data_IF_380520819638
#
_entry.id   IF_380520819638
#
_cell.length_a   1.000
_cell.length_b   1.000
_cell.length_c   1.000
_cell.angle_alpha   90.00
_cell.angle_beta   90.00
_cell.angle_gamma   90.00
#
_symmetry.space_group_name_H-M   'P 1'
#
loop_
_entity.id
_entity.type
_entity.pdbx_description
1 polymer ?
#
# COMPACT_ATOMS: atom_id res chain seq x y z
N UNK A 1 4.07 20.53 8.15
CA UNK A 1 3.67 21.59 8.69
C UNK A 1 2.23 21.12 9.73
N UNK A 2 2.42 21.24 11.06
CA UNK A 2 1.17 21.21 12.06
C UNK A 2 1.40 22.00 12.97
N UNK A 3 0.35 21.64 13.85
CA UNK A 3 -0.22 21.88 14.85
C UNK A 3 -1.14 21.28 15.89
N UNK A 4 -0.37 20.02 16.36
CA UNK A 4 -0.44 18.88 16.99
C UNK A 4 -2.09 18.97 17.82
N UNK A 5 -1.82 20.00 18.52
CA UNK A 5 -3.08 20.66 19.75
C UNK A 5 -4.46 20.50 18.59
N UNK A 6 -4.23 21.23 17.38
CA UNK A 6 -5.72 21.43 16.69
C UNK A 6 -5.85 20.21 15.89
N UNK A 7 -5.27 19.36 15.77
CA UNK A 7 -5.73 17.96 14.79
C UNK A 7 -4.94 18.89 13.47
N UNK A 8 -4.15 19.53 13.26
CA UNK A 8 -4.29 20.51 12.12
C UNK A 8 -2.76 20.23 11.64
N UNK A 9 -2.87 20.09 10.28
CA UNK A 9 -0.86 19.43 9.59
C UNK A 9 -1.50 19.64 7.95
N UNK A 10 -0.08 19.94 7.18
CA UNK A 10 -0.24 20.28 6.02
C UNK A 10 1.27 19.32 5.66
N UNK A 11 1.27 19.07 4.35
CA UNK A 11 2.35 18.42 3.90
C UNK A 11 2.88 19.44 2.76
N UNK A 12 4.90 19.40 2.56
CA UNK A 12 5.20 19.95 1.27
C UNK A 12 5.69 19.09 0.39
N UNK A 13 6.64 19.29 -0.11
CA UNK A 13 7.57 18.66 -1.25
C UNK A 13 8.68 19.44 -1.30
N UNK A 14 10.21 18.54 -1.13
CA UNK A 14 11.17 19.40 -1.15
C UNK A 14 11.68 18.78 -3.25
N UNK A 15 12.64 20.18 -3.23
CA UNK A 15 13.40 20.49 -4.83
C UNK A 15 14.85 20.22 -4.48
N UNK A 16 15.51 19.39 -5.18
CA UNK A 16 16.85 18.99 -4.72
C UNK A 16 17.95 19.75 -6.07
N UNK A 17 18.84 20.32 -5.80
CA UNK A 17 19.26 21.00 -6.86
C UNK A 17 20.22 19.89 -7.29
N UNK A 18 20.85 19.00 -6.83
CA UNK A 18 21.79 18.22 -7.49
C UNK A 18 23.24 18.52 -7.25
N UNK A 19 23.41 19.89 -6.69
CA UNK A 19 24.39 20.00 -5.74
C UNK A 19 24.85 20.32 -4.28
N UNK A 20 23.90 19.38 -3.57
CA UNK A 20 23.82 18.91 -1.72
C UNK A 20 22.98 19.98 -1.49
N UNK A 21 22.61 21.21 -2.17
CA UNK A 21 21.42 21.84 -1.53
C UNK A 21 20.03 21.78 -2.02
N UNK A 22 18.90 21.94 -0.94
CA UNK A 22 17.60 21.82 -1.25
C UNK A 22 16.96 22.58 -1.06
N UNK A 23 15.74 22.99 -1.61
CA UNK A 23 14.88 23.64 -0.66
C UNK A 23 13.32 23.22 -0.98
N UNK A 24 12.72 23.72 0.21
CA UNK A 24 11.87 23.17 1.19
C UNK A 24 10.27 23.52 1.10
N UNK A 25 9.50 23.09 -0.16
CA UNK A 25 8.28 24.18 -0.24
C UNK A 25 7.47 23.71 0.28
N UNK A 26 6.48 24.67 1.25
CA UNK A 26 5.29 24.59 1.77
C UNK A 26 4.44 25.09 1.93
N UNK A 27 3.05 24.60 1.58
CA UNK A 27 1.86 25.55 1.57
C UNK A 27 1.13 26.01 2.87
N UNK A 28 0.85 26.77 2.93
CA UNK A 28 0.57 27.77 4.38
C UNK A 28 -0.93 27.36 4.30
N UNK A 29 -1.79 26.60 4.75
CA UNK A 29 -2.96 25.95 4.61
C UNK A 29 -3.51 26.10 5.92
N UNK A 30 -2.58 26.74 7.21
CA UNK A 30 -3.19 26.53 8.28
C UNK A 30 -2.72 28.34 8.97
N UNK A 31 -4.11 28.40 9.43
CA UNK A 31 -4.37 29.90 10.42
C UNK A 31 -3.31 29.48 11.76
N UNK A 32 -2.42 30.42 12.16
CA UNK A 32 -2.02 30.44 13.82
C UNK A 32 -0.59 29.99 13.43
N UNK A 33 -0.25 29.53 14.40
CA UNK A 33 1.49 29.39 15.06
C UNK A 33 1.69 27.91 14.52
N UNK A 34 1.72 27.24 13.24
CA UNK A 34 2.10 25.86 13.21
C UNK A 34 3.64 25.38 13.25
N UNK A 35 4.20 24.56 13.37
CA UNK A 35 5.80 23.92 13.63
C UNK A 35 5.84 23.14 12.38
N UNK A 36 6.83 23.66 11.77
CA UNK A 36 7.00 22.97 10.60
C UNK A 36 8.48 21.91 10.76
N UNK A 37 7.73 20.99 10.40
CA UNK A 37 8.34 19.31 10.70
C UNK A 37 8.96 19.17 9.33
N UNK A 38 10.44 18.88 9.61
CA UNK A 38 11.37 18.26 8.29
C UNK A 38 12.00 17.20 8.74
N UNK A 39 11.59 15.99 8.31
CA UNK A 39 12.31 14.79 8.66
C UNK A 39 13.77 14.73 7.94
N UNK A 40 14.69 14.43 8.65
CA UNK A 40 16.38 14.32 7.95
C UNK A 40 15.72 12.42 7.39
N UNK A 41 15.52 12.33 6.55
CA UNK A 41 15.87 10.82 6.14
C UNK A 41 16.76 10.52 5.81
N UNK A 42 17.37 9.09 5.34
CA UNK A 42 18.55 8.73 4.82
C UNK A 42 19.30 9.56 4.33
N UNK A 43 20.73 9.23 4.76
CA UNK A 43 21.72 10.32 3.71
C UNK A 43 21.71 9.47 2.29
N UNK A 44 22.37 10.31 1.48
CA UNK A 44 22.45 9.74 -0.04
C UNK A 44 23.57 8.64 -0.12
N UNK A 45 24.31 8.64 0.89
CA UNK A 45 25.35 7.73 0.95
C UNK A 45 24.50 6.37 1.60
N UNK A 46 23.94 6.42 2.30
CA UNK A 46 22.98 5.27 2.93
C UNK A 46 22.04 4.59 2.21
N UNK A 47 21.14 6.00 1.41
CA UNK A 47 20.58 4.95 0.24
C UNK A 47 21.38 4.26 -1.19
N UNK A 48 22.56 5.00 -0.94
CA UNK A 48 23.75 4.66 -1.86
C UNK A 48 24.21 2.98 -1.47
N UNK A 49 24.20 2.67 -0.14
CA UNK A 49 24.51 1.53 0.37
C UNK A 49 23.34 0.79 0.21
N UNK A 50 22.05 1.20 0.70
CA UNK A 50 20.33 0.55 0.38
C UNK A 50 20.60 -0.28 -1.24
N UNK A 51 20.60 0.91 -2.12
CA UNK A 51 20.66 0.55 -3.90
C UNK A 51 21.61 -0.20 -3.84
N UNK A 52 22.81 -0.26 -3.71
CA UNK A 52 24.10 -0.70 -3.97
C UNK A 52 23.80 -2.44 -3.38
N UNK A 53 23.67 -3.13 -2.30
CA UNK A 53 23.35 -3.50 -1.31
C UNK A 53 22.03 -4.38 -2.01
N UNK A 54 20.80 -3.94 -2.33
CA UNK A 54 19.84 -4.42 -3.14
C UNK A 54 20.72 -5.02 -4.97
N UNK A 55 21.13 -4.35 -5.58
CA UNK A 55 21.59 -4.28 -6.83
C UNK A 55 22.80 -5.38 -6.62
N UNK A 56 23.10 -5.68 -5.77
CA UNK A 56 24.33 -6.82 -5.51
C UNK A 56 23.89 -8.48 -4.96
N UNK A 57 22.77 -8.01 -4.42
CA UNK A 57 22.20 -9.24 -3.49
C UNK A 57 20.98 -9.92 -3.64
N UNK A 58 20.00 -8.11 -4.58
CA UNK A 58 18.56 -9.19 -4.48
C UNK A 58 17.49 -8.51 -3.90
N UNK A 59 17.50 -8.78 -2.69
CA UNK A 59 17.11 -8.38 -1.50
C UNK A 59 17.44 -7.83 -0.80
N UNK A 60 17.30 -6.80 0.34
CA UNK A 60 17.43 -6.62 2.14
C UNK A 60 17.21 -6.98 2.87
N UNK A 61 16.62 -8.07 3.19
CA UNK A 61 16.35 -9.10 3.71
C UNK A 61 16.42 -10.47 2.90
N UNK A 62 17.53 -11.32 4.04
CA UNK A 62 17.69 -13.04 3.84
C UNK A 62 16.11 -13.13 4.29
N UNK A 63 15.27 -13.65 3.14
CA UNK A 63 14.04 -14.86 3.42
C UNK A 63 14.31 -16.12 3.88
N UNK A 64 14.21 -16.56 5.40
CA UNK A 64 14.28 -17.44 5.66
C UNK A 64 13.49 -18.88 5.25
N UNK A 65 13.42 -19.60 4.13
CA UNK A 65 12.84 -20.90 4.05
C UNK A 65 12.53 -21.93 5.02
N UNK A 66 11.76 -22.19 5.25
CA UNK A 66 11.48 -23.42 6.21
C UNK A 66 10.68 -24.29 5.76
N UNK A 67 11.56 -25.23 5.34
CA UNK A 67 11.10 -26.98 4.35
C UNK A 67 10.47 -27.83 5.51
N UNK A 68 9.65 -28.62 5.48
CA UNK A 68 9.09 -29.72 6.30
C UNK A 68 9.46 -31.04 5.51
N UNK A 69 10.58 -32.02 6.04
CA UNK A 69 10.20 -33.61 5.35
C UNK A 69 9.00 -34.15 5.87
N UNK A 70 8.74 -35.10 4.71
CA UNK A 70 7.84 -36.32 5.13
C UNK A 70 7.84 -37.01 6.98
N UNK A 71 8.90 -37.11 7.53
CA UNK A 71 8.65 -37.14 9.00
C UNK A 71 8.11 -35.92 10.01
N UNK A 72 8.24 -34.94 9.24
CA UNK A 72 7.82 -33.56 10.15
C UNK A 72 8.53 -32.82 10.43
N UNK A 73 9.84 -33.09 10.39
CA UNK A 73 11.28 -32.29 11.06
C UNK A 73 11.31 -30.90 9.53
N UNK A 74 11.62 -29.97 10.76
CA UNK A 74 11.60 -28.66 9.90
C UNK A 74 13.48 -28.16 9.76
N UNK A 75 13.69 -27.63 8.41
CA UNK A 75 14.90 -26.97 7.80
C UNK A 75 15.03 -25.87 7.09
N UNK A 76 15.87 -25.00 7.45
CA UNK A 76 15.99 -23.96 6.98
C UNK A 76 16.87 -23.72 5.48
N UNK A 77 16.76 -22.95 4.90
CA UNK A 77 17.33 -22.42 3.37
C UNK A 77 16.93 -20.85 2.99
N UNK A 78 18.11 -20.19 2.43
CA UNK A 78 17.86 -19.00 2.12
C UNK A 78 16.73 -18.92 1.00
N UNK A 79 15.60 -18.46 0.80
CA UNK A 79 15.44 -17.80 -0.52
C UNK A 79 15.71 -16.27 -1.01
N UNK A 80 15.51 -16.18 -2.26
CA UNK A 80 15.39 -15.16 -3.50
C UNK A 80 15.36 -14.82 -4.70
N UNK A 81 15.57 -14.21 -5.07
CA UNK A 81 15.22 -13.64 -6.37
C UNK A 81 16.36 -14.10 -7.52
N UNK A 82 17.69 -14.55 -7.09
CA UNK A 82 18.62 -14.71 -7.90
C UNK A 82 18.52 -16.49 -7.72
N UNK A 83 19.28 -17.02 -8.58
CA UNK A 83 19.64 -18.64 -8.53
C UNK A 83 21.22 -18.29 -7.90
N UNK A 84 20.94 -18.85 -6.72
CA UNK A 84 22.32 -18.94 -5.88
C UNK A 84 22.77 -20.11 -6.74
N UNK A 85 24.36 -20.10 -6.93
CA UNK A 85 25.24 -21.34 -7.53
C UNK A 85 25.63 -21.70 -6.34
N UNK A 86 25.09 -23.00 -5.62
CA UNK A 86 25.77 -24.20 -4.90
C UNK A 86 24.69 -24.75 -4.35
N UNK A 87 24.39 -25.84 -4.53
CA UNK A 87 23.76 -26.85 -4.16
C UNK A 87 22.21 -26.77 -4.09
N UNK A 88 21.10 -28.11 -4.07
CA UNK A 88 19.82 -27.87 -4.43
C UNK A 88 18.90 -27.03 -4.52
N UNK A 89 18.73 -26.75 -5.57
CA UNK A 89 17.48 -25.27 -5.48
C UNK A 89 16.49 -25.64 -6.15
N UNK A 90 15.22 -24.90 -4.72
CA UNK A 90 13.53 -25.37 -5.19
C UNK A 90 13.32 -23.86 -6.27
N UNK A 91 13.20 -24.15 -7.51
CA UNK A 91 12.38 -23.17 -8.13
C UNK A 91 10.99 -23.15 -8.54
N UNK A 92 10.39 -22.01 -7.52
CA UNK A 92 8.70 -21.50 -7.07
C UNK A 92 8.07 -20.46 -8.67
N UNK A 93 9.30 -20.58 -9.89
CA UNK A 93 8.87 -19.30 -10.89
C UNK A 93 7.29 -19.72 -11.15
N UNK A 94 6.85 -20.91 -11.29
CA UNK A 94 5.36 -21.54 -11.78
C UNK A 94 4.81 -21.45 -10.88
N UNK A 95 4.77 -21.84 -10.01
CA UNK A 95 3.87 -21.39 -8.41
C UNK A 95 4.27 -19.84 -8.23
N UNK A 96 4.44 -19.15 -8.70
CA UNK A 96 4.67 -17.68 -8.32
C UNK A 96 4.13 -17.23 -9.65
N UNK A 97 3.37 -17.39 -10.49
CA UNK A 97 2.76 -17.10 -11.54
C UNK A 97 3.97 -16.46 -12.97
N UNK A 98 5.00 -16.69 -12.96
CA UNK A 98 6.15 -16.50 -14.02
C UNK A 98 6.95 -15.71 -13.44
N UNK A 99 6.67 -15.34 -12.40
CA UNK A 99 7.90 -13.99 -11.56
C UNK A 99 8.77 -14.87 -10.56
N UNK A 100 9.71 -14.41 -11.06
CA UNK A 100 11.11 -15.08 -10.61
C UNK A 100 11.25 -15.42 -9.01
N UNK A 101 11.34 -16.44 -8.23
CA UNK A 101 11.07 -16.91 -7.05
C UNK A 101 12.37 -18.04 -6.71
N UNK A 102 13.29 -18.48 -5.68
CA UNK A 102 13.76 -19.34 -5.71
C UNK A 102 14.55 -19.62 -4.09
N UNK A 103 14.35 -21.04 -3.57
CA UNK A 103 15.20 -21.05 -2.27
C UNK A 103 15.79 -22.06 -2.29
N UNK A 104 17.19 -22.56 -1.48
CA UNK A 104 17.83 -23.07 -1.10
C UNK A 104 17.56 -24.29 -0.20
N UNK A 105 17.56 -25.35 -0.76
CA UNK A 105 17.33 -26.44 0.20
C UNK A 105 18.18 -26.79 1.01
N UNK A 106 17.49 -27.02 2.49
CA UNK A 106 18.05 -27.23 3.79
C UNK A 106 20.06 -28.50 3.46
N UNK A 107 20.44 -28.02 3.83
CA UNK A 107 21.96 -29.42 3.83
C UNK A 107 21.78 -30.62 4.16
N UNK A 108 20.40 -31.15 4.76
CA UNK A 108 20.03 -32.02 5.34
C UNK A 108 19.26 -33.36 4.35
N UNK A 109 19.58 -34.35 4.34
CA UNK A 109 18.49 -35.46 3.62
C UNK A 109 17.31 -35.48 3.83
N UNK A 110 15.96 -35.25 3.04
CA UNK A 110 14.83 -35.21 3.50
C UNK A 110 14.04 -34.19 3.14
N UNK A 111 14.31 -32.85 2.81
CA UNK A 111 12.96 -31.51 2.54
C UNK A 111 13.16 -31.54 1.30
N UNK A 112 12.14 -30.77 1.37
CA UNK A 112 10.99 -31.11 0.20
C UNK A 112 10.71 -29.42 -0.16
N UNK A 113 10.38 -28.49 -1.12
CA UNK A 113 10.13 -27.05 -0.49
C UNK A 113 9.28 -26.49 -0.86
N UNK A 114 8.06 -26.52 0.82
CA UNK A 114 7.32 -26.75 1.31
C UNK A 114 6.81 -25.16 2.02
N UNK A 115 7.72 -24.77 3.09
CA UNK A 115 7.22 -23.43 3.60
C UNK A 115 8.51 -22.46 3.71
N UNK A 116 8.17 -21.27 4.83
CA UNK A 116 8.80 -20.49 4.82
C UNK A 116 8.57 -18.94 6.19
N UNK A 117 9.64 -18.13 6.57
CA UNK A 117 8.98 -17.07 7.70
C UNK A 117 10.29 -16.12 8.10
N UNK A 118 10.20 -14.55 8.42
CA UNK A 118 11.38 -13.66 8.98
C UNK A 118 11.36 -12.32 9.79
N UNK A 119 11.95 -11.19 10.41
CA UNK A 119 11.63 -9.98 11.17
C UNK A 119 12.93 -8.81 11.61
N UNK A 120 12.86 -7.64 11.94
CA UNK A 120 13.15 -6.39 12.74
C UNK A 120 12.89 -4.90 12.74
N UNK A 121 13.79 -4.18 13.90
CA UNK A 121 13.80 -2.97 14.31
C UNK A 121 14.80 -1.51 14.25
N UNK A 122 13.69 -0.11 14.44
CA UNK A 122 14.49 1.08 14.30
C UNK A 122 15.00 2.22 15.04
N UNK A 123 15.34 3.45 14.16
CA UNK A 123 15.94 5.23 14.98
C UNK A 123 15.40 6.22 14.38
N UNK A 124 15.58 7.38 14.46
CA UNK A 124 14.55 8.70 15.11
C UNK A 124 14.90 10.24 14.43
N UNK A 125 14.45 11.09 14.61
CA UNK A 125 13.84 12.77 14.30
C UNK A 125 14.78 13.83 14.68
N UNK A 126 14.43 15.43 14.07
CA UNK A 126 14.67 16.94 14.33
C UNK A 126 13.34 17.73 14.41
N UNK A 127 13.44 18.97 14.30
CA UNK A 127 12.51 20.31 14.37
C UNK A 127 12.63 22.09 14.32
N UNK A 128 12.22 22.61 13.97
CA UNK A 128 12.21 24.23 13.72
C UNK A 128 10.53 24.55 13.47
N UNK A 129 10.52 26.04 13.40
CA UNK A 129 9.13 26.93 13.59
C UNK A 129 9.03 28.19 12.44
N UNK A 130 7.72 28.46 11.76
CA UNK A 130 7.26 29.92 11.06
C UNK A 130 5.94 29.80 11.24
N UNK A 131 5.69 31.32 10.92
CA UNK A 131 4.41 31.80 10.97
C UNK A 131 3.58 32.13 9.19
N UNK A 132 2.80 32.26 9.72
CA UNK A 132 2.15 32.55 7.98
C UNK A 132 0.42 33.08 7.93
N UNK A 133 -0.43 33.87 7.42
CA UNK A 133 -1.42 33.83 7.20
C UNK A 133 -2.00 33.80 5.91
N UNK A 134 -2.93 33.26 5.26
CA UNK A 134 -3.59 33.12 3.81
C UNK A 134 -4.71 32.22 3.80
N UNK A 135 -5.80 32.61 3.29
CA UNK A 135 -7.22 31.83 3.28
C UNK A 135 -6.98 30.70 1.80
N UNK A 136 -7.69 29.64 1.90
CA UNK A 136 -7.62 28.57 0.97
C UNK A 136 -8.72 28.22 0.38
N UNK A 137 -8.55 28.54 -0.87
CA UNK A 137 -9.66 28.40 -2.50
C UNK A 137 -10.65 27.19 -2.16
N UNK A 138 -11.65 26.61 -2.07
CA UNK A 138 -12.71 25.45 -2.26
C UNK A 138 -12.40 25.09 -3.21
N UNK A 139 -11.99 23.53 -2.70
CA UNK A 139 -12.37 23.28 -4.62
C UNK A 139 -14.10 23.38 -4.80
N UNK A 140 -14.86 23.39 -6.33
CA UNK A 140 -15.67 23.75 -7.02
C UNK A 140 -16.67 22.31 -7.21
N UNK A 141 -15.71 20.97 -7.45
CA UNK A 141 -16.37 19.70 -7.73
C UNK A 141 -16.51 18.94 -7.02
N UNK A 142 -17.47 17.94 -7.17
CA UNK A 142 -16.94 16.78 -6.21
C UNK A 142 -16.58 15.52 -6.31
N UNK A 143 -16.06 14.68 -5.57
CA UNK A 143 -15.30 14.08 -5.51
C UNK A 143 -15.18 12.73 -6.68
N UNK A 144 -16.66 12.07 -6.41
CA UNK A 144 -17.03 11.09 -7.36
C UNK A 144 -17.12 12.22 -8.83
N UNK A 145 -17.01 13.49 -9.08
CA UNK A 145 -17.01 14.10 -10.47
C UNK A 145 -16.10 14.23 -11.29
N UNK A 146 -15.24 14.26 -10.30
CA UNK A 146 -13.91 14.94 -11.20
C UNK A 146 -12.91 13.47 -12.19
N UNK A 147 -12.35 14.62 -13.23
CA UNK A 147 -11.68 13.09 -14.27
C UNK A 147 -10.77 12.38 -13.27
N UNK A 148 -10.54 11.24 -13.21
CA UNK A 148 -9.49 10.39 -12.29
C UNK A 148 -8.26 10.09 -12.71
N UNK A 149 -7.94 11.21 -13.98
CA UNK A 149 -6.42 11.51 -14.32
C UNK A 149 -5.71 12.54 -13.49
N UNK A 150 -6.83 13.36 -12.59
CA UNK A 150 -6.44 14.93 -12.39
C UNK A 150 -5.71 13.95 -11.25
N UNK A 151 -6.36 12.79 -9.95
CA UNK A 151 -5.80 12.71 -9.18
C UNK A 151 -3.88 12.08 -9.52
N UNK A 152 -3.67 11.65 -10.26
CA UNK A 152 -2.44 11.65 -10.39
C UNK A 152 -0.79 12.70 -10.86
N UNK A 153 -1.68 13.54 -11.07
CA UNK A 153 -0.94 14.94 -11.73
C UNK A 153 -0.60 16.20 -10.81
N UNK A 154 -1.20 16.39 -9.64
CA UNK A 154 -1.44 16.89 -8.28
C UNK A 154 0.18 16.90 -7.62
N UNK A 155 0.34 18.46 -7.63
CA UNK A 155 1.40 18.84 -7.04
C UNK A 155 1.18 18.45 -5.05
N UNK A 156 1.87 17.64 -4.44
CA UNK A 156 1.74 17.94 -3.23
C UNK A 156 2.07 19.80 -2.44
N UNK A 157 1.15 19.69 -1.02
CA UNK A 157 0.19 18.93 -0.64
C UNK A 157 -1.16 18.05 -1.80
N UNK A 158 -1.69 17.56 -1.61
CA UNK A 158 -2.98 17.41 -2.32
C UNK A 158 -4.60 17.50 -0.93
N UNK A 159 -3.76 17.94 0.41
CA UNK A 159 -5.01 18.19 1.24
C UNK A 159 -4.05 18.72 2.09
N UNK A 160 -4.97 19.03 3.17
CA UNK A 160 -4.47 19.22 4.58
C UNK A 160 -5.46 18.68 5.52
N UNK A 161 -5.06 18.20 7.18
CA UNK A 161 -5.49 17.72 8.29
C UNK A 161 -6.07 19.15 8.72
N UNK A 162 -7.23 19.39 9.35
CA UNK A 162 -8.06 20.19 10.07
C UNK A 162 -9.22 19.60 11.06
N UNK A 163 -8.90 20.49 12.19
CA UNK A 163 -9.89 19.75 13.34
C UNK A 163 -9.34 17.78 13.26
N UNK A 164 -9.10 17.13 13.07
CA UNK A 164 -8.53 16.12 12.65
C UNK A 164 -9.21 15.04 11.47
N UNK A 165 -9.86 15.81 10.81
CA UNK A 165 -10.57 15.76 9.71
C UNK A 165 -9.54 16.27 8.10
N UNK A 166 -9.53 15.38 7.21
CA UNK A 166 -8.72 15.44 6.13
C UNK A 166 -9.66 16.38 5.13
N UNK A 167 -9.02 17.56 4.61
CA UNK A 167 -9.82 17.99 3.53
C UNK A 167 -8.73 18.29 2.38
N UNK A 168 -9.27 17.78 1.05
CA UNK A 168 -8.98 17.28 -0.03
C UNK A 168 -9.10 18.98 -0.66
N UNK A 169 -7.52 19.13 -1.51
CA UNK A 169 -7.67 20.03 -2.28
C UNK A 169 -8.04 20.02 -3.51
N UNK A 170 -8.16 19.06 -3.88
CA UNK A 170 -8.99 18.85 -5.89
C UNK A 170 -10.37 18.42 -5.62
N UNK A 171 -10.76 18.10 -4.50
CA UNK A 171 -12.44 18.05 -4.79
C UNK A 171 -13.51 17.89 -3.65
N UNK A 172 -14.62 18.64 -3.37
CA UNK A 172 -15.74 18.73 -1.93
C UNK A 172 -15.44 17.15 -1.86
N UNK A 173 -15.47 16.26 -0.33
CA UNK A 173 -16.37 15.62 0.64
C UNK A 173 -17.46 16.18 0.92
N UNK A 174 -18.47 16.16 0.42
CA UNK A 174 -20.01 15.97 0.57
C UNK A 174 -20.44 14.61 1.19
N UNK A 175 -19.37 14.03 1.73
CA UNK A 175 -20.50 12.56 2.33
C UNK A 175 -20.13 12.50 3.85
N UNK A 176 -21.40 12.73 4.25
CA UNK A 176 -21.63 12.70 5.87
C UNK A 176 -21.10 11.61 6.44
N UNK A 177 -19.61 11.13 7.39
CA UNK A 177 -18.91 10.46 7.75
C UNK A 177 -20.06 9.54 8.53
N UNK A 178 -21.08 9.01 8.33
CA UNK A 178 -21.83 8.04 9.10
C UNK A 178 -22.39 6.88 9.05
N UNK A 179 -22.79 5.84 9.71
CA UNK A 179 -23.00 4.67 9.02
C UNK A 179 -24.16 4.47 8.44
N UNK A 180 -25.60 5.45 8.13
CA UNK A 180 -26.43 5.06 7.24
C UNK A 180 -25.99 5.56 5.89
N UNK A 181 -25.49 6.69 5.85
CA UNK A 181 -24.86 7.14 4.43
C UNK A 181 -23.84 6.12 3.69
N UNK A 182 -22.92 5.52 4.45
CA UNK A 182 -22.19 4.52 3.98
C UNK A 182 -23.25 3.54 3.31
N UNK A 183 -23.75 2.82 4.28
CA UNK A 183 -24.67 1.68 3.98
C UNK A 183 -25.50 1.90 2.55
N UNK A 184 -26.27 3.17 2.80
CA UNK A 184 -26.89 3.11 1.72
C UNK A 184 -26.31 3.63 0.43
N UNK A 185 -24.95 3.57 0.66
CA UNK A 185 -24.03 4.17 -0.87
C UNK A 185 -23.52 2.51 -1.46
N UNK A 186 -23.10 2.09 -0.04
CA UNK A 186 -22.48 0.40 -0.41
C UNK A 186 -23.40 -0.67 -0.66
N UNK A 187 -25.19 -0.33 -0.61
CA UNK A 187 -26.06 -1.50 -0.54
C UNK A 187 -25.68 -1.91 -1.94
N UNK A 188 -25.33 -3.18 -2.34
CA UNK A 188 -25.54 -4.27 -3.46
C UNK A 188 -24.21 -3.75 -3.83
N UNK A 189 -23.27 -3.79 -3.44
CA UNK A 189 -21.36 -3.47 -3.74
C UNK A 189 -21.02 -4.16 -3.20
N UNK A 190 -19.81 -4.95 -3.84
CA UNK A 190 -18.49 -5.68 -3.48
C UNK A 190 -17.62 -4.87 -3.55
N UNK A 191 -16.90 -4.82 -2.46
CA UNK A 191 -15.47 -3.99 -2.31
C UNK A 191 -14.86 -5.08 -2.35
N UNK A 192 -13.38 -5.15 -3.21
CA UNK A 192 -12.34 -6.12 -3.03
C UNK A 192 -10.97 -5.21 -3.12
N UNK A 193 -10.67 -5.53 -1.81
CA UNK A 193 -9.01 -4.50 -1.92
C UNK A 193 -8.06 -6.02 -2.00
N UNK A 194 -6.74 -5.70 -2.87
CA UNK A 194 -5.55 -6.75 -3.07
C UNK A 194 -4.38 -5.77 -2.46
N UNK A 195 -3.41 -6.35 -1.51
CA UNK A 195 -2.47 -5.52 -0.98
C UNK A 195 -1.60 -6.02 0.16
N UNK A 196 -0.69 -5.10 0.72
CA UNK A 196 -0.58 -5.40 2.07
C UNK A 196 -1.42 -5.54 3.59
N UNK A 197 -0.76 -5.90 4.36
CA UNK A 197 -1.30 -6.02 5.99
C UNK A 197 -2.43 -4.33 6.14
N UNK A 198 -1.63 -3.05 5.49
CA UNK A 198 -2.32 -2.11 5.50
C UNK A 198 -3.84 -1.71 4.71
N UNK A 199 -4.06 -2.33 3.96
CA UNK A 199 -5.45 -2.66 3.51
C UNK A 199 -6.01 -3.71 4.04
N UNK A 200 -5.07 -4.79 4.81
CA UNK A 200 -6.00 -5.55 5.81
C UNK A 200 -7.19 -4.81 6.75
N UNK A 201 -5.90 -3.62 7.55
CA UNK A 201 -6.44 -2.79 8.44
C UNK A 201 -7.81 -1.86 7.57
N UNK A 202 -7.99 -1.68 6.31
CA UNK A 202 -9.09 -1.15 6.01
C UNK A 202 -10.34 -1.62 5.91
N UNK A 203 -10.25 -3.51 5.51
CA UNK A 203 -11.17 -4.19 5.58
C UNK A 203 -12.07 -4.07 7.13
N UNK A 204 -11.16 -4.28 7.98
CA UNK A 204 -11.72 -4.28 9.62
C UNK A 204 -12.26 -2.97 10.12
N UNK A 205 -11.72 -2.09 9.50
CA UNK A 205 -12.08 -0.18 9.37
C UNK A 205 -13.28 -0.35 8.75
N UNK A 206 -13.35 -1.07 8.16
CA UNK A 206 -15.13 -0.76 6.75
C UNK A 206 -15.83 -2.01 7.71
N UNK A 207 -15.72 -3.07 8.28
CA UNK A 207 -16.46 -3.97 8.88
C UNK A 207 -16.84 -3.42 10.29
N UNK A 208 -15.92 -2.61 10.95
CA UNK A 208 -16.20 -1.76 12.12
C UNK A 208 -17.49 -0.19 11.42
N UNK A 209 -17.15 0.57 10.88
CA UNK A 209 -17.59 1.66 10.40
C UNK A 209 -19.48 0.75 9.49
N UNK A 210 -19.30 -0.30 9.37
CA UNK A 210 -20.55 -0.78 8.46
C UNK A 210 -21.44 -1.39 9.35
N UNK A 211 -20.60 -1.79 10.78
CA UNK A 211 -21.38 -3.28 11.64
C UNK A 211 -21.38 -3.83 11.31
N UNK A 212 -20.39 -4.55 10.50
CA UNK A 212 -20.37 -6.29 9.76
C UNK A 212 -19.82 -6.67 10.96
N UNK A 213 -20.74 -7.74 11.27
CA UNK A 213 -19.52 -9.35 11.81
C UNK A 213 -18.75 -9.40 10.57
N UNK A 214 -17.41 -9.75 10.77
CA UNK A 214 -16.36 -10.10 10.18
C UNK A 214 -15.96 -11.15 11.09
N UNK A 215 -15.07 -11.63 10.49
CA UNK A 215 -14.22 -13.20 11.00
C UNK A 215 -13.28 -12.93 9.72
N UNK A 216 -12.28 -12.84 10.88
CA UNK A 216 -10.57 -12.87 9.96
C UNK A 216 -10.57 -14.15 9.87
N UNK A 217 -10.82 -15.13 9.29
CA UNK A 217 -10.66 -16.60 9.02
C UNK A 217 -9.31 -16.25 7.25
N UNK A 218 -8.43 -16.52 8.22
CA UNK A 218 -7.58 -16.64 7.42
C UNK A 218 -7.64 -18.19 6.88
N UNK A 219 -7.65 -18.11 6.00
CA UNK A 219 -7.94 -19.74 5.37
C UNK A 219 -6.69 -20.35 4.94
N UNK A 220 -5.93 -21.26 5.69
CA UNK A 220 -4.53 -22.05 5.64
C UNK A 220 -5.23 -23.28 5.09
N UNK A 221 -5.85 -23.18 4.29
CA UNK A 221 -6.11 -23.76 3.20
C UNK A 221 -5.28 -23.87 1.91
N UNK A 222 -4.21 -24.25 1.70
CA UNK A 222 -3.32 -24.11 0.62
C UNK A 222 -4.00 -23.88 -0.79
N UNK A 223 -5.49 -24.07 -1.11
CA UNK A 223 -6.08 -23.99 -2.24
C UNK A 223 -6.58 -22.94 -2.36
N UNK A 224 -6.65 -21.93 -1.23
CA UNK A 224 -7.51 -20.54 -1.24
C UNK A 224 -6.09 -19.28 -0.93
N UNK A 225 -6.52 -18.25 -1.65
CA UNK A 225 -5.78 -17.31 -1.14
C UNK A 225 -5.54 -16.57 0.16
N UNK A 226 -4.44 -16.39 0.65
CA UNK A 226 -4.84 -15.15 2.37
C UNK A 226 -5.54 -14.55 2.25
N UNK A 227 -7.15 -14.54 2.88
CA UNK A 227 -8.04 -13.22 2.60
C UNK A 227 -9.16 -13.35 4.05
N UNK A 228 -9.38 -12.06 3.85
CA UNK A 228 -10.45 -12.07 4.83
C UNK A 228 -11.83 -11.51 4.01
N UNK A 229 -12.97 -11.84 4.81
CA UNK A 229 -14.16 -11.13 4.24
C UNK A 229 -15.00 -10.42 5.20
N UNK A 230 -15.73 -9.65 5.13
CA UNK A 230 -16.95 -9.32 5.86
C UNK A 230 -18.15 -9.01 5.31
N UNK A 231 -19.39 -9.48 5.67
CA UNK A 231 -20.84 -9.21 4.57
C UNK A 231 -21.66 -9.07 5.51
N UNK A 232 -23.24 -8.19 5.01
CA UNK A 232 -24.18 -8.08 5.26
C UNK A 232 -24.22 -8.41 4.70
N UNK A 233 -25.77 -9.88 4.82
CA UNK A 233 -26.83 -10.24 4.36
C UNK A 233 -27.99 -9.77 4.05
N UNK A 234 -28.04 -8.66 5.14
CA UNK A 234 -29.52 -7.43 4.63
C UNK A 234 -29.24 -6.70 3.61
N UNK A 235 -28.07 -5.86 3.77
CA UNK A 235 -27.93 -4.58 2.94
C UNK A 235 -27.18 -5.43 1.52
N UNK A 236 -26.79 -6.66 1.34
CA UNK A 236 -25.53 -7.26 0.43
C UNK A 236 -24.27 -6.62 -0.41
N UNK A 237 -23.81 -6.64 1.19
CA UNK A 237 -22.79 -5.66 1.29
C UNK A 237 -21.73 -6.83 1.52
N UNK A 238 -20.22 -6.68 0.55
CA UNK A 238 -19.45 -7.52 1.05
C UNK A 238 -17.88 -6.84 0.83
N UNK A 239 -16.87 -7.22 1.59
CA UNK A 239 -15.71 -6.37 1.76
C UNK A 239 -14.84 -7.72 1.79
N UNK A 240 -13.62 -7.96 0.98
CA UNK A 240 -12.76 -8.39 1.00
C UNK A 240 -11.78 -7.80 1.28
N UNK A 241 -10.70 -8.54 1.64
CA UNK A 241 -9.04 -8.18 1.46
C UNK A 241 -8.34 -9.36 1.23
N UNK A 242 -7.14 -9.29 0.24
CA UNK A 242 -6.48 -10.61 -0.07
C UNK A 242 -5.03 -10.41 -0.18
N UNK A 243 -3.80 -10.87 0.39
CA UNK A 243 -2.79 -10.77 0.32
C UNK A 243 -2.27 -10.69 -1.35
N UNK A 244 -1.56 -9.47 -1.72
CA UNK A 244 -0.57 -9.74 -2.89
C UNK A 244 0.06 -10.40 -2.99
N UNK A 245 0.90 -10.65 -3.97
CA UNK A 245 1.70 -11.56 -4.73
C UNK A 245 2.99 -11.63 -3.90
N UNK A 246 4.08 -12.63 -4.14
CA UNK A 246 5.14 -12.97 -3.96
C UNK A 246 5.94 -11.82 -4.89
N UNK A 247 6.94 -11.36 -4.15
CA UNK A 247 7.72 -11.44 -2.73
C UNK A 247 6.32 -10.31 -1.63
N UNK A 248 6.35 -11.08 -0.56
CA UNK A 248 5.36 -10.35 0.47
C UNK A 248 5.85 -11.03 1.88
N UNK A 249 6.82 -10.02 1.98
CA UNK A 249 7.41 -10.33 3.77
C UNK A 249 7.04 -10.29 5.04
N UNK A 250 6.36 -11.28 5.29
CA UNK A 250 5.40 -11.08 6.56
C UNK A 250 5.63 -12.21 7.44
N UNK A 251 5.45 -12.70 8.71
CA UNK A 251 5.62 -13.08 9.58
C UNK A 251 4.41 -14.50 9.84
N UNK A 252 4.25 -15.15 8.31
CA UNK A 252 2.93 -16.01 8.79
C UNK A 252 3.97 -17.27 8.85
N UNK A 253 4.27 -17.89 9.82
CA UNK A 253 4.88 -19.30 9.77
C UNK A 253 3.54 -20.32 9.23
N UNK A 254 3.77 -21.21 8.01
CA UNK A 254 3.52 -21.85 7.53
C UNK A 254 2.49 -21.36 6.05
N UNK A 255 2.93 -20.06 5.75
CA UNK A 255 2.77 -19.45 4.46
C UNK A 255 3.17 -20.47 3.43
N UNK A 256 2.29 -21.28 2.80
CA UNK A 256 3.04 -21.66 1.05
C UNK A 256 2.48 -20.63 -0.02
N UNK A 257 3.51 -20.74 -1.40
CA UNK A 257 3.27 -19.62 -2.20
C UNK A 257 1.68 -19.61 -2.73
N UNK A 258 1.26 -20.65 -2.55
CA UNK A 258 -0.29 -20.85 -3.29
C UNK A 258 -1.42 -19.88 -2.59
N UNK A 259 -0.89 -19.36 -1.31
CA UNK A 259 -1.62 -18.47 -0.58
C UNK A 259 -1.80 -16.58 -1.06
N UNK A 260 -0.83 -16.84 -1.63
CA UNK A 260 -0.55 -15.15 -2.47
C UNK A 260 -0.85 -14.94 -4.06
N UNK A 261 -1.88 -14.02 -4.13
CA UNK A 261 -2.29 -14.57 -5.75
C UNK A 261 -1.51 -13.01 -6.07
N UNK A 262 -1.70 -12.73 -7.65
CA UNK A 262 -1.76 -11.48 -8.21
C UNK A 262 -3.15 -10.98 -8.38
N UNK A 263 -3.23 -9.98 -8.89
CA UNK A 263 -4.21 -8.73 -8.77
C UNK A 263 -5.23 -9.33 -9.97
N UNK A 264 -4.15 -10.14 -11.15
CA UNK A 264 -5.16 -10.95 -12.56
C UNK A 264 -6.22 -12.01 -11.26
N UNK A 265 -5.54 -12.66 -10.42
CA UNK A 265 -6.33 -13.67 -10.12
C UNK A 265 -7.10 -13.14 -9.73
N UNK A 266 -6.95 -11.85 -8.65
CA UNK A 266 -8.26 -11.58 -7.78
C UNK A 266 -9.19 -10.85 -8.78
N UNK A 267 -9.08 -10.15 -9.58
CA UNK A 267 -10.13 -9.76 -10.86
C UNK A 267 -10.64 -11.11 -11.53
N UNK A 268 -10.10 -11.63 -12.08
CA UNK A 268 -10.54 -12.64 -12.97
C UNK A 268 -11.28 -13.69 -11.91
N UNK A 269 -11.78 -13.95 -11.07
CA UNK A 269 -12.60 -14.45 -10.05
C UNK A 269 -13.79 -13.62 -9.63
N UNK A 270 -13.95 -11.96 -9.65
CA UNK A 270 -14.67 -11.25 -9.79
C UNK A 270 -16.14 -11.45 -10.58
N UNK A 271 -17.27 -11.37 -9.97
CA UNK A 271 -18.48 -11.79 -10.72
C UNK A 271 -19.81 -10.15 -10.33
N UNK A 272 -19.39 -9.68 -9.64
CA UNK A 272 -20.29 -8.51 -9.42
C UNK A 272 -19.83 -7.38 -10.53
N UNK A 273 -21.08 -7.10 -11.14
CA UNK A 273 -21.20 -6.43 -12.09
C UNK A 273 -20.66 -4.58 -12.27
N UNK A 274 -20.44 -4.07 -10.90
CA UNK A 274 -20.18 -2.74 -10.40
C UNK A 274 -19.09 -2.97 -8.97
N UNK A 275 -18.22 -3.93 -8.99
CA UNK A 275 -17.58 -3.65 -7.99
C UNK A 275 -16.33 -2.96 -7.78
N UNK A 276 -15.94 -2.45 -6.63
CA UNK A 276 -15.10 -1.61 -6.23
C UNK A 276 -13.57 -2.07 -5.64
N UNK A 277 -13.00 -1.75 -6.72
CA UNK A 277 -11.38 -2.48 -6.35
C UNK A 277 -10.19 -1.96 -6.06
N UNK A 278 -9.69 -1.96 -5.00
CA UNK A 278 -8.23 -1.53 -4.14
C UNK A 278 -7.17 -1.91 -4.24
N UNK A 279 -5.99 -1.60 -5.09
CA UNK A 279 -5.10 -2.32 -5.26
C UNK A 279 -4.08 -1.48 -4.92
N UNK A 280 -3.27 -2.26 -3.73
CA UNK A 280 -1.76 -1.56 -3.47
C UNK A 280 -0.75 -2.62 -2.94
N UNK A 281 0.75 -1.79 -3.39
CA UNK A 281 1.70 -2.12 -3.25
C UNK A 281 3.02 -1.29 -2.60
N UNK A 282 2.97 -2.27 -1.17
CA UNK A 282 3.84 -0.78 -0.66
C UNK A 282 5.13 -1.21 0.08
N UNK A 283 4.27 -1.77 1.48
CA UNK A 283 5.90 -2.05 2.23
C UNK A 283 6.49 -3.02 1.92
N UNK A 284 5.78 -4.51 1.73
CA UNK A 284 6.62 -5.79 1.47
C UNK A 284 6.92 -5.83 0.39
N UNK A 285 6.52 -4.89 -0.78
CA UNK A 285 7.62 -5.03 -2.27
C UNK A 285 9.00 -4.33 -1.73
N UNK A 286 8.43 -3.57 -1.05
CA UNK A 286 9.80 -2.51 -0.72
C UNK A 286 11.26 -2.62 -0.20
N UNK A 287 10.97 -4.25 -0.24
CA UNK A 287 12.67 -5.12 0.21
C UNK A 287 13.40 -5.75 -1.11
N UNK A 288 12.78 -5.11 -2.13
CA UNK A 288 13.36 -6.02 -3.57
C UNK A 288 13.39 -4.82 -4.36
N UNK A 289 14.60 -5.24 -5.79
CA UNK A 289 14.79 -3.91 -6.45
C UNK A 289 12.89 -3.84 -7.55
N UNK A 290 13.76 -2.44 -7.64
CA UNK A 290 12.38 -1.98 -8.57
C UNK A 290 12.06 -2.44 -9.15
N UNK A 291 12.91 -2.92 -10.20
CA UNK A 291 12.82 -3.97 -12.01
C UNK A 291 11.52 -4.64 -11.30
N UNK A 292 11.28 -5.52 -9.77
CA UNK A 292 10.37 -6.38 -9.55
C UNK A 292 9.20 -5.94 -9.07
N UNK A 293 9.17 -4.57 -8.63
CA UNK A 293 8.12 -3.75 -8.52
C UNK A 293 7.52 -3.30 -9.69
N UNK A 294 8.35 -2.98 -10.94
CA UNK A 294 7.86 -2.39 -11.88
C UNK A 294 7.05 -4.05 -12.81
N UNK A 295 7.30 -5.12 -12.61
CA UNK A 295 7.06 -6.37 -13.16
C UNK A 295 5.52 -7.06 -12.58
N UNK A 296 5.53 -6.66 -11.21
CA UNK A 296 4.22 -6.09 -10.48
C UNK A 296 2.73 -5.34 -11.28
N UNK A 297 3.61 -4.21 -11.22
CA UNK A 297 2.31 -3.18 -11.63
C UNK A 297 2.12 -3.40 -13.01
N UNK A 298 2.98 -3.69 -14.03
CA UNK A 298 2.98 -3.91 -15.15
C UNK A 298 1.78 -5.71 -15.61
N UNK A 299 2.01 -6.33 -14.67
CA UNK A 299 1.27 -7.37 -15.07
C UNK A 299 -0.59 -6.71 -13.88
N UNK A 300 -0.22 -6.06 -13.22
CA UNK A 300 -1.56 -5.46 -12.46
C UNK A 300 -2.44 -4.70 -13.71
N UNK A 301 -1.39 -3.79 -14.42
CA UNK A 301 -1.90 -2.97 -15.69
C UNK A 301 -2.92 -3.64 -16.53
N UNK A 302 -2.40 -4.55 -16.91
CA UNK A 302 -2.85 -5.47 -18.28
C UNK A 302 -4.22 -6.12 -17.49
N UNK A 303 -4.00 -6.76 -16.47
CA UNK A 303 -4.95 -6.75 -15.68
C UNK A 303 -5.72 -6.34 -15.83
N UNK A 304 -5.83 -4.91 -15.27
CA UNK A 304 -7.04 -3.93 -15.05
C UNK A 304 -7.70 -3.71 -16.53
N UNK A 305 -6.80 -3.63 -17.36
CA UNK A 305 -7.20 -3.24 -18.71
C UNK A 305 -8.32 -4.49 -19.27
N UNK A 306 -7.79 -5.66 -18.73
CA UNK A 306 -8.71 -6.80 -19.49
C UNK A 306 -10.07 -7.30 -18.38
N UNK A 307 -9.67 -6.40 -17.21
CA UNK A 307 -11.21 -6.42 -16.39
C UNK A 307 -12.19 -5.42 -16.53
N UNK A 308 -11.78 -4.39 -16.93
CA UNK A 308 -12.20 -3.25 -17.33
C UNK A 308 -13.50 -3.43 -18.60
N UNK A 309 -12.44 -4.23 -19.36
CA UNK A 309 -13.47 -4.61 -20.86
C UNK A 309 -14.77 -5.66 -20.27
N UNK A 310 -13.84 -6.73 -19.61
CA UNK A 310 -15.59 -7.46 -18.99
C UNK A 310 -16.49 -6.70 -18.03
N UNK A 311 -16.10 -5.40 -17.30
CA UNK A 311 -16.93 -5.08 -16.11
C UNK A 311 -16.33 -3.45 -16.32
N UNK A 312 -17.04 -3.26 -17.40
CA UNK A 312 -16.92 -1.29 -17.21
C UNK A 312 -17.01 -0.60 -16.47
N UNK A 313 -18.35 -0.89 -15.69
CA UNK A 313 -18.69 -0.02 -14.52
C UNK A 313 -18.04 -0.13 -12.99
N UNK A 314 -16.96 -1.32 -13.18
CA UNK A 314 -16.06 -1.06 -11.73
C UNK A 314 -15.02 0.28 -11.50
N UNK A 315 -15.25 0.25 -10.24
CA UNK A 315 -14.44 1.51 -10.21
C UNK A 315 -13.16 0.92 -9.39
N UNK A 316 -12.10 1.16 -10.04
CA UNK A 316 -10.64 1.04 -9.47
C UNK A 316 -9.98 1.99 -9.22
N UNK A 317 -9.37 1.56 -8.21
CA UNK A 317 -8.50 2.43 -7.09
C UNK A 317 -7.10 1.99 -7.15
N UNK A 318 -6.07 2.55 -6.63
CA UNK A 318 -5.10 2.52 -6.48
C UNK A 318 -4.53 3.43 -5.12
N UNK A 319 -4.38 2.28 -4.17
CA UNK A 319 -3.98 3.06 -2.90
C UNK A 319 -2.63 3.07 -2.90
N UNK A 320 -2.85 4.33 -2.69
CA UNK A 320 -1.11 5.08 -2.34
C UNK A 320 -0.09 4.77 -1.37
N UNK A 321 1.05 5.66 -1.23
CA UNK A 321 1.50 5.33 -0.08
C UNK A 321 1.35 5.93 1.03
N UNK A 322 1.67 5.22 2.12
CA UNK A 322 1.05 6.06 3.66
C UNK A 322 3.16 6.44 3.78
N UNK A 323 3.11 7.61 4.67
CA UNK A 323 4.12 7.75 5.47
C UNK A 323 4.52 6.90 6.48
N UNK A 324 5.63 6.11 6.64
CA UNK A 324 6.01 5.58 7.62
C UNK A 324 7.45 5.26 7.77
N UNK A 325 7.66 5.49 9.09
CA UNK A 325 9.13 5.01 9.68
C UNK A 325 9.22 3.98 10.23
N UNK A 326 9.67 2.64 9.68
CA UNK A 326 10.16 1.33 9.73
C UNK A 326 11.47 1.24 9.99
N UNK A 327 11.52 -0.11 10.91
CA UNK A 327 12.60 -0.58 11.62
C UNK A 327 13.54 -1.80 11.15
N UNK A 328 13.68 -1.41 9.57
CA UNK A 328 14.08 -2.38 9.03
C UNK A 328 15.48 -1.85 8.02
N UNK A 329 16.10 -0.89 8.06
CA UNK A 329 16.74 -0.42 7.01
C UNK A 329 16.15 0.01 5.30
N UNK A 330 15.04 0.42 5.66
CA UNK A 330 14.38 0.54 4.15
C UNK A 330 14.07 1.84 4.20
N UNK A 331 14.77 2.72 3.39
CA UNK A 331 14.57 4.32 2.84
C UNK A 331 13.40 4.66 2.41
N UNK A 332 12.23 4.35 3.27
CA UNK A 332 10.95 4.14 2.50
C UNK A 332 10.32 5.34 1.61
N UNK A 333 10.52 6.66 2.16
CA UNK A 333 10.60 7.76 1.50
C UNK A 333 11.18 8.10 -0.01
N UNK A 334 12.02 7.53 0.34
CA UNK A 334 12.65 7.19 -1.45
C UNK A 334 12.45 5.95 -2.12
N UNK A 335 12.15 5.00 -1.49
CA UNK A 335 11.56 3.70 -1.92
C UNK A 335 9.84 3.90 -2.72
N UNK A 336 9.60 4.80 -2.02
CA UNK A 336 8.40 5.89 -2.11
C UNK A 336 8.35 6.18 -3.35
N UNK A 337 9.26 7.64 -3.77
CA UNK A 337 9.64 7.87 -4.55
C UNK A 337 9.99 7.69 -5.73
N UNK A 338 10.65 6.71 -6.09
CA UNK A 338 10.49 5.68 -7.41
C UNK A 338 9.54 4.76 -7.39
N UNK A 339 9.16 4.20 -6.65
CA UNK A 339 7.42 3.58 -6.65
C UNK A 339 6.53 4.44 -7.39
N UNK A 340 6.28 5.25 -7.04
CA UNK A 340 5.38 6.82 -7.37
C UNK A 340 6.16 7.10 -8.62
N UNK A 341 6.85 6.69 -9.32
CA UNK A 341 7.61 7.10 -10.10
C UNK A 341 7.34 6.16 -12.13
N UNK A 342 7.45 4.41 -11.25
CA UNK A 342 7.14 3.65 -11.85
C UNK A 342 5.91 3.56 -12.08
N UNK A 343 4.71 3.53 -11.30
CA UNK A 343 3.64 3.61 -11.33
C UNK A 343 2.55 4.49 -12.25
N UNK A 344 2.97 5.97 -12.04
CA UNK A 344 2.97 7.01 -12.43
C UNK A 344 2.94 6.99 -14.39
N UNK A 345 4.49 6.06 -14.44
CA UNK A 345 4.36 6.01 -15.76
C UNK A 345 3.77 4.48 -16.75
N UNK A 346 3.66 3.87 -15.70
CA UNK A 346 3.03 2.22 -15.94
C UNK A 346 1.74 2.70 -16.35
N UNK A 347 1.23 3.26 -15.56
CA UNK A 347 -0.95 3.70 -16.19
C UNK A 347 -0.92 4.80 -16.66
N UNK A 348 0.17 5.51 -17.10
CA UNK A 348 0.09 6.91 -17.79
C UNK A 348 -1.33 6.65 -18.73
N UNK A 349 -1.10 6.07 -20.13
CA UNK A 349 -2.38 5.59 -20.71
C UNK A 349 -3.61 5.09 -20.20
N UNK A 350 -3.89 5.05 -18.73
CA UNK A 350 -4.91 4.12 -18.42
C UNK A 350 -5.44 5.24 -17.55
N UNK A 351 -4.82 6.48 -16.61
CA UNK A 351 -5.11 6.69 -15.77
C UNK A 351 -6.57 7.51 -15.50
N UNK A 352 -7.13 7.77 -16.61
CA UNK A 352 -8.24 8.27 -16.88
C UNK A 352 -9.93 7.11 -16.34
N UNK A 353 -9.24 5.77 -16.05
CA UNK A 353 -9.70 4.86 -15.50
C UNK A 353 -9.40 4.45 -14.19
N UNK A 354 -8.85 5.17 -13.52
CA UNK A 354 -8.44 4.86 -12.22
C UNK A 354 -8.00 5.74 -11.18
N UNK A 355 -8.58 5.87 -9.88
CA UNK A 355 -8.10 7.19 -8.92
C UNK A 355 -6.94 6.50 -7.97
N UNK A 356 -6.48 7.47 -8.28
CA UNK A 356 -4.85 7.07 -6.98
C UNK A 356 -5.42 8.26 -6.26
N UNK A 357 -4.96 7.65 -5.12
CA UNK A 357 -5.57 7.45 -3.58
C UNK A 357 -3.84 8.41 -2.87
N UNK A 358 -3.82 9.08 -2.86
CA UNK A 358 -2.82 9.92 -2.05
C UNK A 358 -2.68 9.99 -0.66
N UNK A 359 -2.51 8.42 -0.07
CA UNK A 359 -2.51 8.33 0.93
C UNK A 359 -1.21 8.76 2.22
N UNK A 360 -0.08 9.94 0.98
CA UNK A 360 1.13 9.88 1.69
C UNK A 360 0.89 11.30 2.36
N UNK A 361 0.20 12.49 1.69
CA UNK A 361 0.28 13.25 2.42
C UNK A 361 -0.57 13.64 3.19
N UNK A 362 -1.77 12.87 3.51
CA UNK A 362 -2.68 12.73 5.06
C UNK A 362 -1.80 12.22 5.92
N UNK A 363 -1.09 11.20 5.47
CA UNK A 363 -0.06 10.47 6.63
C UNK A 363 1.11 11.57 7.27
N UNK A 364 1.77 12.30 6.14
CA UNK A 364 2.81 13.05 6.70
C UNK A 364 1.70 14.36 7.58
N UNK A 365 0.64 14.85 6.98
CA UNK A 365 -0.03 15.94 7.36
C UNK A 365 -0.47 16.01 9.04
N UNK A 366 -0.68 14.03 9.18
CA UNK A 366 -1.17 14.10 10.63
C UNK A 366 -0.14 13.37 11.76
N UNK A 367 1.33 13.69 11.06
CA UNK A 367 2.45 12.95 11.67
C UNK A 367 2.76 11.76 12.01
N UNK A 368 1.70 10.71 10.91
CA UNK A 368 1.87 9.66 11.14
C UNK A 368 3.20 8.55 10.88
N UNK A 369 3.88 8.06 11.22
CA UNK A 369 5.23 7.35 11.21
C UNK A 369 5.03 5.92 11.55
N UNK A 370 3.94 5.21 12.60
CA UNK A 370 3.57 3.71 12.60
C UNK A 370 3.62 3.44 11.25
N UNK A 371 4.31 1.72 10.73
CA UNK A 371 4.08 1.25 9.65
C UNK A 371 2.17 1.07 9.47
N UNK A 372 1.71 0.62 10.81
CA UNK A 372 -0.10 0.68 10.17
C UNK A 372 -0.50 1.84 11.32
N UNK A 373 -1.35 2.93 10.79
CA UNK A 373 -1.92 4.02 10.49
C UNK A 373 -2.90 3.85 11.59
N UNK A 374 -3.19 5.03 12.81
CA UNK A 374 -3.89 4.81 13.96
C UNK A 374 -5.40 4.62 13.31
N UNK A 375 -6.68 3.87 14.10
CA UNK A 375 -7.86 3.88 13.56
C UNK A 375 -8.57 5.15 13.23
N UNK A 376 -7.96 6.26 14.08
CA UNK A 376 -8.73 7.88 13.47
C UNK A 376 -8.19 7.94 11.95
N UNK A 377 -7.04 7.68 12.20
CA UNK A 377 -6.10 8.34 10.79
C UNK A 377 -6.74 7.33 9.42
N UNK A 378 -6.58 5.96 9.52
CA UNK A 378 -7.54 5.10 9.15
C UNK A 378 -8.94 5.00 8.63
N UNK A 379 -9.60 5.83 8.98
CA UNK A 379 -11.06 6.44 9.36
C UNK A 379 -10.89 7.33 7.88
N UNK A 380 -10.19 8.34 8.28
CA UNK A 380 -9.68 9.44 7.34
C UNK A 380 -9.63 8.76 6.06
N UNK A 381 -8.51 8.29 6.35
CA UNK A 381 -8.20 7.59 4.49
C UNK A 381 -9.08 6.76 3.72
N UNK A 382 -9.89 5.89 4.63
CA UNK A 382 -11.31 5.42 4.11
C UNK A 382 -12.80 6.27 3.65
N UNK A 383 -12.68 7.39 4.51
CA UNK A 383 -13.52 8.82 4.36
C UNK A 383 -13.31 8.99 3.06
N UNK A 384 -12.24 8.86 2.34
CA UNK A 384 -11.12 9.94 1.52
C UNK A 384 -11.89 8.40 0.23
N UNK A 385 -11.40 7.70 0.30
CA UNK A 385 -12.04 6.58 -0.68
C UNK A 385 -13.46 6.68 -1.25
N UNK A 386 -14.51 6.69 0.22
CA UNK A 386 -15.50 7.04 -0.41
C UNK A 386 -16.20 8.21 -0.81
N UNK A 387 -15.49 9.15 -0.87
CA UNK A 387 -15.90 10.45 -1.14
C UNK A 387 -15.55 10.24 -3.00
N UNK A 388 -14.90 10.05 -3.55
CA UNK A 388 -14.89 9.34 -4.83
C UNK A 388 -15.90 8.10 -5.12
N UNK A 389 -16.58 7.45 -4.19
CA UNK A 389 -17.58 6.49 -4.29
C UNK A 389 -18.78 6.94 -4.36
N UNK A 390 -19.44 7.52 -3.55
CA UNK A 390 -20.44 7.75 -2.93
C UNK A 390 -21.96 9.12 -3.49
#
# INVERSE_FOLDING_TARGET
MSEKGKGAGSTGYVVEHGNGTYIGVIRALLSGSPHIKIPLSFAKESIGLYVNYIYRNGMLRTVQGIFKNARGETGKGSCGIHTLTKHGICDFTSLNYGMRWFCLLPNASGFNCLDCSTSNKNIKIIKTEVHGDKFIDHPEYLCRQINPSVTWNISSPVGYLYNETWHNLLCQNNVEPSYNRYVSCLTNREIYMVGDSTVRHWLMSLAEILNLAYSIKLTLDPHYPIKAFSKSTRDNITVTWAAHEFPFFAYTSNATINYFKPARYHLNVLRSKNPIVVLHWYVHIGFVPLSVYEEHVMNAKDSIVEFLDRVPDAKIFIKGPHNLQHTDGVPYDFVRYLQDKIIFKIFDNIKHKIVYLNQWDITVASESYEMHPSNSLRHQMIHELLSYIC
#
